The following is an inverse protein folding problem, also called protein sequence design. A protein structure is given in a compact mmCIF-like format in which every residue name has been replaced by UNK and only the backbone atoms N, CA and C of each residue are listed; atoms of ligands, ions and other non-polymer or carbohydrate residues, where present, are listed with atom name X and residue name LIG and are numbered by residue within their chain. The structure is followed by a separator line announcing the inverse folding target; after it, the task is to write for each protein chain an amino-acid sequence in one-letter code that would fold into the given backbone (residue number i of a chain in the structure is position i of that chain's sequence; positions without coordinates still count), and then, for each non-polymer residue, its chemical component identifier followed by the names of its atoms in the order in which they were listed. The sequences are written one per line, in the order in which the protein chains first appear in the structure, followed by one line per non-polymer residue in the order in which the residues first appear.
data_IF_340788496580
#
_entry.id   IF_340788496580
#
_cell.length_a   1.000
_cell.length_b   1.000
_cell.length_c   1.000
_cell.angle_alpha   90.00
_cell.angle_beta   90.00
_cell.angle_gamma   90.00
#
_symmetry.space_group_name_H-M   'P 1'
#
loop_
_entity.id
_entity.type
_entity.pdbx_description
1 polymer ?
#
# COMPACT_ATOMS: atom_id res chain seq x y z
N UNK A 1 -16.56 33.48 -39.20
CA UNK A 1 -15.10 33.15 -39.05
C UNK A 1 -15.21 33.66 -37.34
N UNK A 2 -15.57 32.75 -35.97
CA UNK A 2 -15.10 33.53 -34.65
C UNK A 2 -14.26 32.26 -34.10
N UNK A 3 -12.96 33.07 -34.01
CA UNK A 3 -11.50 32.42 -33.51
C UNK A 3 -12.18 32.20 -31.78
N UNK A 4 -12.48 30.72 -31.78
CA UNK A 4 -12.36 30.45 -30.29
C UNK A 4 -11.28 30.60 -29.96
N UNK A 5 -10.69 31.16 -28.60
CA UNK A 5 -9.83 31.84 -27.71
C UNK A 5 -9.27 30.23 -27.03
N UNK A 6 -8.41 29.59 -27.32
CA UNK A 6 -7.51 28.32 -26.65
C UNK A 6 -7.65 28.86 -24.85
N UNK A 7 -8.23 28.17 -24.32
CA UNK A 7 -8.50 28.05 -23.15
C UNK A 7 -7.27 27.14 -22.53
N UNK A 8 -6.23 27.60 -22.03
CA UNK A 8 -5.06 27.05 -21.32
C UNK A 8 -5.83 26.32 -20.31
N UNK A 9 -5.82 24.53 -20.91
CA UNK A 9 -5.90 23.70 -20.33
C UNK A 9 -4.98 24.05 -19.05
N UNK A 10 -5.33 24.53 -17.32
CA UNK A 10 -4.72 24.46 -16.50
C UNK A 10 -3.68 23.17 -15.94
N UNK A 11 -2.70 23.42 -15.72
CA UNK A 11 -1.64 21.98 -15.86
C UNK A 11 -1.82 21.58 -14.20
N UNK A 12 -2.51 20.79 -14.13
CA UNK A 12 -2.42 20.27 -12.45
C UNK A 12 -0.86 20.40 -11.71
N UNK A 13 -0.70 20.88 -10.68
CA UNK A 13 0.32 21.33 -9.58
C UNK A 13 -0.05 20.61 -8.53
N UNK A 14 1.27 20.45 -7.73
CA UNK A 14 1.21 20.10 -6.28
C UNK A 14 2.04 21.04 -5.76
N UNK A 15 1.48 21.76 -4.58
CA UNK A 15 2.64 22.53 -3.41
C UNK A 15 2.56 21.13 -2.78
N UNK A 16 3.92 20.78 -2.68
CA UNK A 16 5.01 19.54 -1.81
C UNK A 16 4.55 20.19 0.00
N UNK A 17 4.72 21.09 0.02
CA UNK A 17 5.19 22.12 1.13
C UNK A 17 3.90 22.19 2.36
N UNK A 18 2.83 22.05 1.14
CA UNK A 18 1.29 22.42 1.83
C UNK A 18 1.10 20.96 2.19
N UNK A 19 1.05 19.97 0.75
CA UNK A 19 0.44 18.80 1.32
C UNK A 19 1.37 18.31 2.52
N UNK A 20 2.37 18.32 2.88
CA UNK A 20 3.46 17.54 3.81
C UNK A 20 2.68 18.21 5.53
N UNK A 21 2.67 19.45 5.40
CA UNK A 21 1.98 20.71 6.47
C UNK A 21 0.49 19.87 6.80
N UNK A 22 -0.08 19.60 5.53
CA UNK A 22 -1.41 19.27 5.67
C UNK A 22 -1.50 17.37 6.83
N UNK A 23 -0.50 16.95 5.70
CA UNK A 23 -0.37 15.22 6.65
C UNK A 23 0.60 15.55 8.05
N UNK A 24 1.27 16.27 8.33
CA UNK A 24 2.00 16.60 9.38
C UNK A 24 0.65 17.10 10.64
N UNK A 25 -0.03 18.19 10.20
CA UNK A 25 -1.24 18.45 10.76
C UNK A 25 -2.47 17.58 11.36
N UNK A 26 -2.39 16.99 10.40
CA UNK A 26 -3.28 15.35 10.50
C UNK A 26 -2.90 14.21 11.21
N UNK A 27 -1.31 14.26 11.61
CA UNK A 27 -1.00 13.38 12.52
C UNK A 27 -0.67 13.63 13.42
N UNK A 28 -0.75 15.36 14.11
CA UNK A 28 -0.75 15.51 15.42
C UNK A 28 -1.71 15.30 16.29
N UNK A 29 -2.89 14.92 15.63
CA UNK A 29 -3.84 14.48 16.47
C UNK A 29 -3.80 12.91 17.07
N UNK A 30 -2.73 12.17 16.94
CA UNK A 30 -2.07 10.69 17.11
C UNK A 30 -1.08 10.63 18.49
N UNK A 31 -0.56 9.90 18.80
CA UNK A 31 0.05 9.97 20.24
C UNK A 31 1.43 9.77 19.43
N UNK A 32 2.87 10.41 19.21
CA UNK A 32 3.65 10.40 18.07
C UNK A 32 5.00 9.63 19.45
N UNK A 33 4.76 9.09 20.47
CA UNK A 33 5.22 8.53 21.13
C UNK A 33 4.85 7.15 21.01
N UNK A 34 3.93 6.95 20.13
CA UNK A 34 3.54 5.64 19.97
C UNK A 34 4.43 5.02 18.78
N UNK A 35 5.55 3.87 18.93
CA UNK A 35 5.79 3.34 17.64
C UNK A 35 5.54 3.04 16.55
N UNK A 36 4.12 3.03 16.75
CA UNK A 36 3.32 2.46 15.19
C UNK A 36 2.83 3.30 14.67
N UNK A 37 2.42 4.51 15.18
CA UNK A 37 2.39 6.00 14.63
C UNK A 37 3.58 6.46 13.93
N UNK A 38 4.73 6.07 14.59
CA UNK A 38 5.82 6.92 13.98
C UNK A 38 6.55 6.01 13.20
N UNK A 39 6.14 4.69 12.98
CA UNK A 39 6.32 3.83 12.00
C UNK A 39 5.36 4.45 10.96
N UNK A 40 4.38 4.79 10.72
CA UNK A 40 3.45 4.97 9.58
C UNK A 40 3.93 6.46 9.14
N UNK A 41 3.56 7.42 10.30
CA UNK A 41 4.46 8.54 9.85
C UNK A 41 5.84 8.78 8.66
N UNK A 42 6.91 7.86 9.15
CA UNK A 42 8.19 7.23 8.39
C UNK A 42 7.81 6.69 6.72
N UNK A 43 7.09 5.55 7.17
CA UNK A 43 6.80 4.88 5.68
C UNK A 43 6.00 6.01 4.95
N UNK A 44 4.96 6.52 5.02
CA UNK A 44 4.24 7.74 4.34
C UNK A 44 5.55 8.35 3.64
N UNK A 45 6.22 9.09 4.21
CA UNK A 45 7.11 9.61 3.45
C UNK A 45 8.26 9.31 2.76
N UNK A 46 8.49 7.71 3.29
CA UNK A 46 9.62 6.94 2.35
C UNK A 46 8.29 6.77 0.77
N UNK A 47 7.37 6.34 1.35
CA UNK A 47 6.26 5.61 0.37
C UNK A 47 6.34 6.72 -0.82
N UNK A 48 6.11 7.97 -0.64
CA UNK A 48 5.60 9.37 -1.32
C UNK A 48 7.13 9.86 -2.14
N UNK A 49 7.88 9.62 -1.16
CA UNK A 49 9.62 9.70 -2.65
C UNK A 49 9.63 8.62 -3.48
N UNK A 50 9.32 7.47 -2.99
CA UNK A 50 9.45 6.34 -3.97
C UNK A 50 8.46 6.59 -5.13
N UNK A 51 7.25 6.88 -4.90
CA UNK A 51 6.29 7.08 -5.75
C UNK A 51 6.81 8.28 -6.77
N UNK A 52 7.07 9.27 -6.24
CA UNK A 52 8.10 10.16 -6.92
C UNK A 52 9.13 9.39 -8.16
N UNK A 53 10.09 9.23 -7.51
CA UNK A 53 11.74 8.23 -7.72
C UNK A 53 10.86 7.19 -9.02
N UNK A 54 9.60 6.41 -9.00
CA UNK A 54 9.21 5.21 -9.95
C UNK A 54 8.54 6.18 -11.24
N UNK A 55 7.64 7.13 -10.71
CA UNK A 55 7.40 7.82 -11.71
C UNK A 55 8.33 8.45 -12.67
N UNK A 56 8.90 9.47 -12.02
CA UNK A 56 10.76 9.60 -13.03
C UNK A 56 11.65 8.89 -13.58
N UNK A 57 11.39 7.29 -13.30
CA UNK A 57 12.19 6.71 -13.93
C UNK A 57 11.67 6.12 -15.58
N UNK A 58 10.15 6.00 -15.28
CA UNK A 58 9.22 6.12 -16.27
C UNK A 58 9.25 7.28 -17.20
N UNK A 59 10.37 8.32 -17.32
CA UNK A 59 10.17 9.75 -18.12
C UNK A 59 8.67 10.33 -17.90
N UNK A 60 8.22 10.35 -16.24
CA UNK A 60 6.74 11.17 -16.46
C UNK A 60 7.05 12.59 -16.50
N UNK A 61 6.51 13.40 -17.20
CA UNK A 61 6.70 14.82 -16.55
C UNK A 61 6.51 15.43 -14.80
N UNK A 62 7.19 16.64 -14.65
CA UNK A 62 7.39 16.81 -13.20
C UNK A 62 5.75 16.83 -12.58
N UNK A 63 4.68 17.32 -13.40
CA UNK A 63 3.36 17.27 -12.64
C UNK A 63 2.92 16.06 -12.79
N UNK A 64 3.14 15.02 -13.06
CA UNK A 64 3.14 13.52 -13.25
C UNK A 64 3.79 12.77 -11.38
N UNK A 65 4.84 13.20 -12.15
CA UNK A 65 5.77 13.06 -10.53
C UNK A 65 5.20 13.36 -9.04
N UNK A 66 4.87 14.51 -9.66
CA UNK A 66 4.13 15.39 -8.10
C UNK A 66 3.24 14.84 -8.08
N UNK A 67 1.81 14.31 -9.00
CA UNK A 67 1.01 13.24 -8.52
C UNK A 67 1.09 12.08 -8.21
N UNK A 68 2.09 11.62 -8.25
CA UNK A 68 2.62 10.27 -7.71
C UNK A 68 3.18 10.74 -6.60
N UNK A 69 3.86 11.74 -5.75
CA UNK A 69 4.15 11.74 -4.97
C UNK A 69 3.10 12.07 -4.31
N UNK A 70 2.34 12.75 -4.44
CA UNK A 70 0.87 13.13 -3.21
C UNK A 70 0.30 12.02 -2.78
N UNK A 71 -0.30 10.99 -4.16
CA UNK A 71 -0.99 9.97 -3.68
C UNK A 71 0.46 9.25 -2.99
N UNK A 72 1.33 9.20 -2.52
CA UNK A 72 2.69 8.12 -1.49
C UNK A 72 2.07 8.89 -0.10
N UNK A 73 1.87 10.13 -0.26
CA UNK A 73 1.31 10.97 0.72
C UNK A 73 -0.05 10.56 1.45
N UNK A 74 -0.69 10.39 0.99
CA UNK A 74 -2.29 10.11 0.90
C UNK A 74 -2.53 8.81 1.68
N UNK A 75 -2.36 7.65 0.74
CA UNK A 75 -2.22 6.39 1.02
C UNK A 75 -2.55 5.74 2.13
N UNK A 76 -2.40 6.05 3.48
CA UNK A 76 -2.30 5.40 4.44
C UNK A 76 -2.83 6.32 5.49
N UNK A 77 -3.33 7.25 4.67
CA UNK A 77 -3.89 8.44 5.98
C UNK A 77 -5.60 7.65 6.97
N UNK A 78 -5.66 6.57 6.36
CA UNK A 78 -6.64 5.60 7.39
C UNK A 78 -5.90 4.80 8.15
N UNK A 79 -4.67 4.95 8.10
CA UNK A 79 -4.01 3.82 9.56
C UNK A 79 -3.96 4.58 10.90
N UNK A 80 -4.05 5.44 10.52
CA UNK A 80 -4.17 5.95 11.75
C UNK A 80 -4.87 6.32 12.23
N UNK A 81 -6.42 6.64 11.95
CA UNK A 81 -7.71 6.54 12.73
C UNK A 81 -7.94 4.38 13.07
N UNK A 82 -7.61 3.97 11.87
CA UNK A 82 -8.01 2.69 12.25
C UNK A 82 -6.88 2.24 13.47
N UNK A 83 -6.06 2.33 13.43
CA UNK A 83 -4.93 2.43 15.09
C UNK A 83 -5.39 2.68 16.20
N UNK A 84 -6.09 3.80 15.98
CA UNK A 84 -6.59 4.85 16.82
C UNK A 84 -8.28 4.31 17.32
N UNK A 85 -8.83 3.48 16.35
CA UNK A 85 -10.39 3.04 16.60
C UNK A 85 -10.13 1.43 17.25
N UNK A 86 -8.95 1.08 16.70
CA UNK A 86 -8.87 -1.09 16.59
C UNK A 86 -7.82 -1.17 17.68
N UNK A 87 -6.63 -0.55 17.54
CA UNK A 87 -5.51 -1.27 18.17
C UNK A 87 -4.63 -1.68 17.42
N UNK A 88 -4.94 -2.30 16.27
CA UNK A 88 -4.29 -2.75 15.32
C UNK A 88 -3.99 -2.33 13.73
N UNK A 89 -3.59 -2.61 13.17
CA UNK A 89 -3.33 -2.59 11.84
C UNK A 89 -4.05 -3.83 10.94
N UNK A 90 -4.50 -5.05 11.41
CA UNK A 90 -4.55 -5.76 10.90
C UNK A 90 -6.82 -5.73 10.15
N UNK A 91 -6.38 -5.40 8.90
CA UNK A 91 -8.22 -5.06 8.34
C UNK A 91 -8.50 -6.34 8.71
N UNK A 92 -8.56 -7.69 8.70
CA UNK A 92 -9.72 -8.37 8.84
C UNK A 92 -10.18 -8.73 10.28
N UNK A 93 -9.22 -7.38 11.19
CA UNK A 93 -9.89 -7.44 12.45
C UNK A 93 -10.42 -6.19 12.93
N UNK A 94 -10.20 -5.40 11.81
CA UNK A 94 -10.83 -4.27 12.23
C UNK A 94 -11.76 -3.39 10.77
N UNK A 95 -10.91 -3.03 9.93
CA UNK A 95 -11.38 -2.04 8.83
C UNK A 95 -10.59 -1.97 7.52
N UNK A 96 -11.01 -2.18 6.37
CA UNK A 96 -10.00 -1.81 5.42
C UNK A 96 -9.69 -0.27 5.08
N UNK A 97 -8.05 -0.46 5.48
CA UNK A 97 -7.74 1.22 5.79
C UNK A 97 -7.38 1.66 4.79
N UNK A 98 -7.36 1.21 3.39
CA UNK A 98 -7.69 2.14 1.76
C UNK A 98 -8.59 2.35 1.98
N UNK A 99 -10.30 1.94 2.33
CA UNK A 99 -11.13 2.42 1.92
C UNK A 99 -11.42 3.45 3.18
N UNK A 100 -10.99 2.97 3.98
CA UNK A 100 -11.52 4.29 5.21
C UNK A 100 -10.59 5.90 5.15
N UNK A 101 -9.29 5.40 4.63
CA UNK A 101 -8.48 6.30 4.26
C UNK A 101 -9.11 7.60 2.78
N UNK A 102 -9.87 6.62 1.78
CA UNK A 102 -10.47 7.75 0.70
C UNK A 102 -11.65 7.97 1.32
N UNK A 103 -12.14 7.76 2.19
CA UNK A 103 -13.66 7.90 2.88
C UNK A 103 -12.97 9.49 4.30
N UNK A 104 -11.87 9.61 4.76
CA UNK A 104 -11.55 10.69 5.34
C UNK A 104 -11.11 11.66 4.41
N UNK A 105 -10.63 11.26 3.29
CA UNK A 105 -9.84 12.26 2.02
C UNK A 105 -11.06 12.98 1.57
N UNK A 106 -12.02 11.89 0.80
CA UNK A 106 -12.84 12.80 -0.06
C UNK A 106 -14.62 12.56 0.65
N UNK A 107 -14.55 12.49 1.59
CA UNK A 107 -15.82 12.34 2.26
C UNK A 107 -16.71 11.22 2.43
N UNK A 108 -17.27 10.69 3.18
CA UNK A 108 -18.27 9.24 3.43
C UNK A 108 -19.51 9.41 2.81
N UNK A 109 -19.60 8.68 1.94
CA UNK A 109 -21.23 8.46 1.53
C UNK A 109 -21.67 7.41 2.55
N UNK A 110 -22.25 8.33 3.67
CA UNK A 110 -22.45 7.75 4.95
C UNK A 110 -23.88 6.19 4.74
N UNK A 111 -24.01 6.09 3.31
CA UNK A 111 -25.08 4.86 3.29
C UNK A 111 -23.68 3.72 2.73
N UNK A 112 -23.13 3.55 2.50
CA UNK A 112 -22.16 2.67 2.14
C UNK A 112 -20.97 1.82 3.15
N UNK A 113 -21.18 3.00 4.95
CA UNK A 113 -20.10 2.74 6.12
C UNK A 113 -21.54 1.51 6.71
N UNK A 114 -22.49 2.54 6.33
CA UNK A 114 -23.60 1.56 7.62
C UNK A 114 -24.38 0.18 6.77
N UNK A 115 -23.78 -0.18 5.53
CA UNK A 115 -24.16 -1.50 4.72
C UNK A 115 -23.35 -2.21 4.99
N UNK A 116 -21.89 -1.63 5.47
CA UNK A 116 -21.05 -2.78 5.53
C UNK A 116 -20.89 -3.35 7.04
N UNK A 117 -21.78 -2.85 7.69
CA UNK A 117 -21.27 -2.70 9.44
C UNK A 117 -22.64 -3.38 9.55
N UNK A 118 -24.03 -2.99 8.90
CA UNK A 118 -25.20 -3.09 9.65
C UNK A 118 -26.03 -3.98 9.04
N UNK A 119 -26.03 -5.76 9.07
CA UNK A 119 -26.65 -6.49 8.23
C UNK A 119 -27.46 -6.92 9.82
N UNK A 120 -28.02 -5.99 10.62
CA UNK A 120 -28.50 -6.06 11.71
C UNK A 120 -29.73 -4.54 12.11
N UNK A 121 -31.13 -4.54 11.45
CA UNK A 121 -32.40 -3.74 12.16
C UNK A 121 -32.62 -2.69 11.09
N UNK A 122 -33.70 -3.28 10.34
CA UNK A 122 -34.34 -2.01 9.54
C UNK A 122 -34.76 -0.95 11.01
N UNK A 123 -34.80 0.55 10.84
CA UNK A 123 -35.75 1.23 11.03
C UNK A 123 -35.91 3.04 9.77
N UNK A 124 -36.76 2.76 9.72
CA UNK A 124 -37.19 4.05 8.69
C UNK A 124 -37.00 5.43 9.42
N UNK A 125 -36.55 6.15 8.68
CA UNK A 125 -35.86 7.37 8.78
C UNK A 125 -35.43 8.15 7.81
N UNK A 126 -35.75 8.82 6.61
CA UNK A 126 -35.11 9.92 6.01
C UNK A 126 -33.64 10.73 6.66
N UNK A 127 -32.64 10.09 6.09
CA UNK A 127 -31.34 10.79 6.47
C UNK A 127 -31.07 11.86 5.60
N UNK A 128 -31.22 12.70 6.18
CA UNK A 128 -30.73 14.24 5.65
C UNK A 128 -28.89 14.13 5.43
N UNK A 129 -28.57 13.85 4.12
CA UNK A 129 -27.18 13.84 3.56
C UNK A 129 -26.68 14.78 4.34
N UNK A 130 -25.76 14.70 5.22
CA UNK A 130 -24.68 15.46 5.60
C UNK A 130 -23.53 15.07 4.70
N UNK A 131 -23.01 16.12 4.47
CA UNK A 131 -22.13 16.19 3.25
C UNK A 131 -20.90 17.01 4.03
N UNK A 132 -20.31 15.34 4.62
CA UNK A 132 -19.01 15.88 5.02
C UNK A 132 -18.06 16.03 4.15
N UNK A 133 -17.73 17.08 3.90
CA UNK A 133 -16.82 17.55 3.09
C UNK A 133 -15.34 16.57 3.52
N UNK A 134 -14.92 15.99 2.73
CA UNK A 134 -13.70 15.30 2.87
C UNK A 134 -12.40 16.19 3.08
N UNK A 135 -11.16 15.91 3.16
CA UNK A 135 -9.88 16.66 4.03
C UNK A 135 -9.14 16.65 2.96
N UNK A 136 -9.40 16.14 1.42
CA UNK A 136 -8.35 16.07 0.54
C UNK A 136 -8.12 17.72 -0.07
N UNK A 137 -8.89 18.37 0.55
CA UNK A 137 -8.37 20.06 0.06
C UNK A 137 -7.86 20.72 0.69
N UNK A 138 -7.37 20.51 2.09
CA UNK A 138 -6.57 20.87 3.10
C UNK A 138 -4.74 20.19 1.97
N UNK A 139 -4.99 19.23 1.67
CA UNK A 139 -3.97 18.93 1.06
C UNK A 139 -3.40 19.09 -0.40
N UNK A 140 -4.48 19.77 -1.20
CA UNK A 140 -4.80 19.94 -2.59
C UNK A 140 -5.31 20.97 -2.76
N UNK A 141 -5.09 22.20 -3.51
CA UNK A 141 -5.92 23.19 -4.38
C UNK A 141 -6.59 22.97 -5.63
N UNK A 142 -6.61 22.20 -6.50
CA UNK A 142 -6.67 21.44 -7.46
C UNK A 142 -7.66 20.02 -7.33
N UNK A 143 -8.60 19.96 -8.06
CA UNK A 143 -9.29 18.80 -7.54
C UNK A 143 -9.34 17.73 -8.89
N UNK A 144 -9.14 18.07 -10.06
CA UNK A 144 -8.85 17.98 -11.12
C UNK A 144 -8.89 16.43 -11.44
N UNK A 145 -7.53 16.11 -10.41
CA UNK A 145 -6.71 14.55 -10.48
C UNK A 145 -7.78 13.87 -8.96
N UNK A 146 -8.88 14.55 -8.40
CA UNK A 146 -9.27 13.99 -7.28
C UNK A 146 -10.33 12.39 -7.57
N UNK A 147 -10.56 12.15 -8.53
CA UNK A 147 -11.23 11.06 -8.76
C UNK A 147 -10.23 10.03 -9.56
N UNK A 148 -8.55 10.11 -9.77
CA UNK A 148 -7.61 9.04 -10.14
C UNK A 148 -6.87 8.93 -8.84
N UNK A 149 -6.41 9.82 -7.86
CA UNK A 149 -6.12 9.62 -6.27
C UNK A 149 -6.89 9.16 -5.63
N UNK A 150 -7.98 8.81 -5.43
CA UNK A 150 -9.43 8.37 -4.84
C UNK A 150 -9.58 6.79 -5.36
N UNK A 151 -9.67 6.63 -6.84
CA UNK A 151 -9.10 5.02 -7.45
C UNK A 151 -7.80 4.45 -6.62
N UNK A 152 -6.59 5.52 -6.73
CA UNK A 152 -5.43 4.78 -6.69
C UNK A 152 -5.27 4.67 -4.98
N UNK A 153 -5.80 5.56 -4.02
CA UNK A 153 -5.78 5.05 -2.64
C UNK A 153 -6.90 4.03 -2.30
N UNK A 154 -7.65 3.97 -3.01
CA UNK A 154 -9.09 2.65 -2.89
C UNK A 154 -8.15 1.51 -3.52
N UNK A 155 -7.25 1.39 -4.26
CA UNK A 155 -7.02 0.15 -4.73
C UNK A 155 -5.30 -0.50 -4.21
N UNK A 156 -5.05 0.16 -3.90
CA UNK A 156 -3.28 0.10 -3.16
C UNK A 156 -3.28 -1.20 -2.38
N UNK A 157 -3.92 -1.47 -1.73
CA UNK A 157 -4.05 -3.01 -0.90
C UNK A 157 -4.55 -4.11 -1.25
N UNK A 158 -5.22 -4.06 -2.81
CA UNK A 158 -5.68 -4.79 -3.56
C UNK A 158 -4.82 -5.87 -4.05
N UNK A 159 -5.27 -7.17 -4.60
CA UNK A 159 -3.91 -8.07 -4.89
C UNK A 159 -3.88 -7.40 -6.72
N UNK A 160 -5.22 -8.14 -6.59
CA UNK A 160 -5.06 -6.80 -8.22
C UNK A 160 -6.06 -5.89 -8.76
N UNK A 161 -5.41 -5.28 -9.55
CA UNK A 161 -5.68 -4.17 -10.14
C UNK A 161 -7.17 -4.10 -11.33
N UNK A 162 -8.32 -3.51 -11.42
CA UNK A 162 -9.21 -3.66 -12.00
C UNK A 162 -8.41 -3.65 -13.81
N UNK A 163 -8.90 -4.71 -14.50
CA UNK A 163 -8.16 -4.72 -15.85
C UNK A 163 -8.93 -3.67 -16.58
N UNK A 164 -10.33 -3.16 -16.30
CA UNK A 164 -11.28 -2.41 -16.63
C UNK A 164 -10.30 -0.55 -16.59
N UNK A 165 -9.72 -0.27 -15.95
CA UNK A 165 -8.80 0.76 -15.85
C UNK A 165 -8.48 1.36 -17.03
N UNK A 166 -8.53 2.76 -17.14
CA UNK A 166 -8.06 3.66 -18.10
C UNK A 166 -5.86 3.15 -17.74
N UNK A 167 -5.39 3.65 -18.74
CA UNK A 167 -3.88 3.12 -18.80
C UNK A 167 -3.42 3.88 -17.67
N UNK A 168 -3.67 5.50 -17.98
CA UNK A 168 -3.22 6.25 -17.18
C UNK A 168 -3.57 5.82 -15.32
N UNK A 169 -4.82 5.62 -15.00
CA UNK A 169 -5.25 5.34 -13.92
C UNK A 169 -4.50 3.96 -13.54
N UNK A 170 -4.18 2.83 -13.86
CA UNK A 170 -3.51 2.14 -13.58
C UNK A 170 -1.87 2.46 -14.03
N UNK A 171 -1.53 3.31 -14.74
CA UNK A 171 -0.13 3.43 -14.10
C UNK A 171 -0.05 4.02 -12.31
N UNK A 172 -0.61 5.22 -12.01
CA UNK A 172 -0.48 5.89 -10.96
C UNK A 172 -0.94 4.82 -9.77
N UNK A 173 -2.09 3.69 -10.17
CA UNK A 173 -1.92 2.76 -8.83
C UNK A 173 -0.96 1.42 -9.11
N UNK A 174 -0.63 1.35 -9.85
CA UNK A 174 0.88 0.46 -9.89
C UNK A 174 2.29 1.41 -8.85
N UNK A 175 2.54 2.58 -9.60
CA UNK A 175 3.79 3.28 -9.12
C UNK A 175 3.32 3.11 -7.69
N UNK A 176 2.12 3.42 -7.07
CA UNK A 176 1.41 3.57 -5.59
C UNK A 176 1.79 2.06 -4.84
N UNK A 177 1.27 1.23 -5.51
CA UNK A 177 1.40 -0.04 -5.02
C UNK A 177 3.20 -0.80 -5.25
N UNK A 178 3.54 -0.55 -5.99
CA UNK A 178 5.29 -0.63 -6.07
C UNK A 178 6.06 0.16 -4.89
N UNK A 179 5.27 1.03 -4.74
CA UNK A 179 6.28 2.23 -3.40
C UNK A 179 6.30 1.63 -2.43
N UNK A 180 4.73 1.14 -2.25
CA UNK A 180 4.45 0.98 -0.36
C UNK A 180 4.87 -0.82 -0.66
N UNK A 181 4.75 -1.27 -1.37
CA UNK A 181 5.51 -2.91 -1.43
C UNK A 181 7.13 -2.73 -1.07
N UNK A 182 7.72 -2.00 -1.90
CA UNK A 182 9.43 -1.76 -1.53
C UNK A 182 9.42 -1.47 -0.26
N UNK A 183 8.59 -0.02 0.52
CA UNK A 183 8.99 0.35 1.91
C UNK A 183 8.33 -1.30 2.79
N UNK A 184 7.48 -1.45 2.42
CA UNK A 184 6.93 -2.59 3.55
C UNK A 184 7.84 -3.30 3.52
N UNK A 185 8.83 -3.68 2.65
CA UNK A 185 10.26 -5.07 2.80
C UNK A 185 11.11 -4.66 4.17
N UNK A 186 11.58 -3.07 3.90
CA UNK A 186 12.29 -2.11 5.25
C UNK A 186 11.32 -2.24 6.39
N UNK A 187 9.98 -2.20 6.30
CA UNK A 187 9.09 -2.04 7.96
C UNK A 187 9.43 -3.54 8.08
N UNK A 188 9.23 -4.32 7.72
CA UNK A 188 9.17 -5.58 8.43
C UNK A 188 10.36 -6.54 8.35
N UNK A 189 11.99 -5.46 8.98
CA UNK A 189 13.03 -5.72 8.59
C UNK A 189 13.12 -4.84 10.19
N UNK A 190 12.75 -3.89 10.51
CA UNK A 190 13.46 -2.68 11.24
C UNK A 190 12.44 -2.90 12.60
N UNK A 191 11.58 -3.43 12.14
CA UNK A 191 10.49 -3.42 13.44
C UNK A 191 10.44 -5.14 14.07
N UNK A 192 10.01 -5.50 15.32
CA UNK A 192 10.05 -6.70 15.76
C UNK A 192 8.97 -7.52 15.40
N UNK A 193 8.66 -8.49 14.78
CA UNK A 193 7.65 -9.10 14.37
C UNK A 193 6.87 -9.33 15.57
N UNK A 194 6.76 -9.00 16.88
CA UNK A 194 5.67 -8.66 17.94
C UNK A 194 4.66 -8.06 17.55
N UNK A 195 5.65 -6.43 17.49
CA UNK A 195 4.93 -4.85 17.03
C UNK A 195 4.04 -5.66 15.74
N UNK A 196 4.14 -5.84 14.52
CA UNK A 196 3.49 -6.12 13.44
C UNK A 196 2.68 -7.10 13.47
N UNK A 197 3.22 -8.37 13.89
CA UNK A 197 1.97 -9.47 13.42
C UNK A 197 1.63 -9.81 15.11
N UNK A 198 1.70 -8.98 15.96
CA UNK A 198 1.02 -9.46 16.90
C UNK A 198 1.68 -10.98 17.74
N UNK A 199 2.54 -11.50 17.64
CA UNK A 199 3.27 -12.76 17.82
C UNK A 199 4.74 -12.62 18.80
N UNK A 200 5.26 -13.81 19.15
CA UNK A 200 6.33 -13.84 20.03
C UNK A 200 7.31 -14.66 19.24
N UNK A 201 8.41 -13.97 19.85
CA UNK A 201 9.85 -14.47 19.05
C UNK A 201 9.70 -15.72 18.99
N UNK A 202 9.37 -16.37 19.91
CA UNK A 202 9.18 -18.24 20.71
C UNK A 202 8.64 -18.31 19.42
N UNK A 203 6.95 -18.04 19.40
CA UNK A 203 6.12 -18.65 18.71
C UNK A 203 7.04 -18.57 17.01
N UNK A 204 7.07 -17.64 16.34
CA UNK A 204 7.69 -16.88 15.39
C UNK A 204 8.80 -18.28 14.75
N UNK A 205 9.82 -18.18 15.89
CA UNK A 205 10.35 -18.98 15.22
C UNK A 205 10.30 -20.97 15.19
N UNK A 206 8.95 -21.51 15.79
CA UNK A 206 8.75 -22.85 16.10
C UNK A 206 7.12 -23.13 15.32
N UNK A 207 7.11 -22.32 14.97
CA UNK A 207 5.73 -22.39 13.84
C UNK A 207 6.25 -22.48 12.33
N UNK A 208 5.14 -23.75 11.87
CA UNK A 208 5.45 -24.26 10.67
C UNK A 208 4.93 -23.05 9.41
N UNK A 209 5.83 -22.56 8.60
CA UNK A 209 5.00 -22.92 6.89
C UNK A 209 3.63 -23.16 6.08
N UNK A 210 2.16 -22.66 6.37
CA UNK A 210 1.29 -23.61 5.74
C UNK A 210 2.01 -24.08 4.36
N UNK A 211 1.30 -25.00 3.90
CA UNK A 211 1.49 -26.02 3.07
C UNK A 211 1.44 -25.43 1.74
N UNK A 212 0.09 -24.64 2.02
CA UNK A 212 -0.59 -23.86 1.01
C UNK A 212 0.29 -22.36 0.71
N UNK A 213 0.44 -22.00 1.73
CA UNK A 213 1.86 -20.73 1.49
C UNK A 213 3.05 -21.08 0.68
N UNK A 214 3.62 -22.06 0.78
CA UNK A 214 4.30 -22.26 -0.24
C UNK A 214 4.06 -22.83 -1.58
N UNK A 215 3.29 -23.79 -2.01
CA UNK A 215 2.41 -23.82 -3.29
C UNK A 215 2.51 -22.75 -3.49
N UNK A 216 1.23 -21.72 -3.04
CA UNK A 216 1.19 -20.15 -3.91
C UNK A 216 2.98 -19.48 -3.91
N UNK A 217 3.64 -19.65 -2.89
CA UNK A 217 4.64 -18.87 -3.67
C UNK A 217 5.55 -19.64 -4.88
N UNK A 218 5.76 -20.70 -4.69
CA UNK A 218 6.18 -21.32 -5.87
C UNK A 218 5.54 -21.77 -7.49
N UNK A 219 4.67 -20.36 -7.11
CA UNK A 219 3.77 -20.27 -8.49
C UNK A 219 3.94 -19.14 -8.96
N UNK A 220 4.92 -18.04 -8.35
CA UNK A 220 5.59 -16.86 -8.71
C UNK A 220 4.54 -15.70 -8.63
N UNK A 221 3.42 -15.77 -7.17
CA UNK A 221 2.19 -15.27 -6.90
C UNK A 221 2.32 -14.37 -5.47
N UNK A 222 1.69 -13.23 -5.08
CA UNK A 222 1.51 -12.76 -3.81
C UNK A 222 0.66 -13.96 -3.15
N UNK A 223 1.00 -14.30 -2.05
CA UNK A 223 -0.09 -14.81 -1.56
C UNK A 223 -1.23 -14.21 -1.32
N UNK A 224 -2.15 -14.28 -0.69
CA UNK A 224 -3.37 -14.52 -0.49
C UNK A 224 -3.37 -14.06 1.32
N UNK A 225 -3.84 -13.20 1.41
CA UNK A 225 -4.10 -12.82 3.30
C UNK A 225 -4.92 -13.78 3.65
N UNK A 226 -5.57 -14.49 3.55
CA UNK A 226 -6.91 -15.73 4.00
C UNK A 226 -5.86 -16.92 4.24
N UNK A 227 -4.56 -17.38 3.46
CA UNK A 227 -4.08 -18.36 3.63
C UNK A 227 -3.24 -17.92 4.50
N UNK A 228 -2.56 -17.39 4.95
CA UNK A 228 -1.55 -16.97 5.86
C UNK A 228 -2.42 -17.38 7.12
N UNK A 229 -1.73 -18.17 7.70
CA UNK A 229 -2.57 -19.06 9.20
C UNK A 229 -1.51 -18.95 10.15
N UNK A 230 0.02 -18.75 10.02
CA UNK A 230 0.52 -18.78 11.02
C UNK A 230 1.64 -17.61 11.05
N UNK A 231 2.76 -17.04 12.35
CA UNK A 231 3.41 -15.90 11.82
C UNK A 231 4.52 -16.49 11.05
N UNK A 232 4.91 -17.63 10.38
CA UNK A 232 6.17 -17.83 9.52
C UNK A 232 5.54 -17.31 8.05
N UNK A 233 3.56 -17.87 8.09
CA UNK A 233 3.26 -17.58 7.10
C UNK A 233 3.49 -16.16 6.38
N UNK A 234 3.05 -15.11 7.72
CA UNK A 234 2.73 -13.59 6.93
C UNK A 234 4.46 -13.23 6.69
N UNK A 235 5.73 -13.79 7.26
CA UNK A 235 7.12 -13.45 6.56
C UNK A 235 6.85 -14.01 4.72
N UNK A 236 6.47 -14.91 4.39
CA UNK A 236 6.75 -15.64 3.45
C UNK A 236 5.67 -15.12 2.46
N UNK A 237 4.30 -14.28 3.19
CA UNK A 237 3.52 -13.33 2.79
C UNK A 237 4.30 -12.11 2.18
N UNK A 238 5.03 -11.83 2.99
CA UNK A 238 5.25 -10.37 2.61
C UNK A 238 6.91 -10.23 1.70
N UNK A 239 7.28 -11.70 1.64
CA UNK A 239 8.85 -11.95 1.11
C UNK A 239 7.90 -11.93 -0.79
N UNK A 240 6.69 -12.57 -0.71
CA UNK A 240 5.82 -12.82 -2.22
C UNK A 240 5.52 -11.07 -2.64
N UNK A 241 5.59 -10.38 -2.34
CA UNK A 241 5.09 -9.13 -2.67
C UNK A 241 6.44 -8.70 -3.77
N UNK A 242 7.64 -9.21 -3.79
CA UNK A 242 8.03 -8.75 -4.82
C UNK A 242 7.98 -9.84 -6.19
N UNK A 243 7.19 -10.55 -6.05
CA UNK A 243 6.36 -10.97 -7.26
C UNK A 243 5.24 -10.03 -8.00
N UNK A 244 4.68 -9.03 -7.12
CA UNK A 244 4.08 -8.31 -7.66
C UNK A 244 4.41 -6.43 -8.52
N UNK A 245 5.98 -6.65 -7.65
CA UNK A 245 5.99 -5.78 -8.88
C UNK A 245 6.60 -5.11 -9.98
N UNK A 246 5.89 -4.30 -10.50
CA UNK A 246 5.43 -4.07 -11.71
C UNK A 246 6.84 -3.54 -12.74
N UNK A 247 7.60 -2.39 -12.13
CA UNK A 247 8.25 -1.44 -12.88
C UNK A 247 9.88 -2.00 -12.32
N UNK A 248 10.85 -1.91 -13.40
CA UNK A 248 12.13 -2.16 -12.96
C UNK A 248 12.65 -1.57 -11.98
N UNK A 249 12.71 0.06 -12.04
CA UNK A 249 12.97 0.67 -10.84
C UNK A 249 12.90 0.05 -9.52
N UNK A 250 11.55 -0.32 -9.05
CA UNK A 250 11.34 -1.14 -7.99
C UNK A 250 12.13 -1.82 -7.73
N UNK A 251 12.24 -3.14 -8.98
CA UNK A 251 12.90 -4.07 -8.56
C UNK A 251 14.53 -4.01 -8.46
N UNK A 252 15.16 -2.63 -8.87
CA UNK A 252 16.37 -2.48 -8.65
C UNK A 252 16.41 -1.59 -7.24
N UNK A 253 15.71 -1.25 -6.40
CA UNK A 253 15.79 -0.33 -5.27
C UNK A 253 15.56 -1.47 -4.49
N UNK A 254 14.67 -2.51 -4.27
CA UNK A 254 15.10 -3.61 -3.43
C UNK A 254 15.63 -4.73 -4.03
N UNK A 255 16.16 -4.94 -4.63
CA UNK A 255 17.73 -5.47 -4.97
C UNK A 255 18.76 -4.64 -4.37
N UNK A 256 19.05 -3.29 -4.33
CA UNK A 256 19.87 -2.27 -3.59
C UNK A 256 19.75 -2.34 -2.11
N UNK A 257 18.59 -2.05 -1.83
CA UNK A 257 17.98 -2.15 -0.34
C UNK A 257 18.23 -3.43 0.54
N UNK A 258 18.45 -4.35 -0.32
CA UNK A 258 19.05 -5.33 0.37
C UNK A 258 17.67 -6.28 1.99
N UNK A 259 16.82 -5.55 1.85
CA UNK A 259 15.37 -5.96 2.80
C UNK A 259 15.09 -7.72 2.55
N UNK A 260 14.34 -7.37 0.94
CA UNK A 260 13.75 -8.78 0.87
C UNK A 260 14.85 -9.75 0.95
N UNK A 261 16.55 -9.89 1.04
CA UNK A 261 17.48 -10.94 1.20
C UNK A 261 17.27 -10.87 2.83
N UNK A 262 17.53 -10.26 3.09
CA UNK A 262 16.92 -10.11 5.11
C UNK A 262 15.82 -11.07 5.51
N UNK A 263 15.10 -10.85 5.07
CA UNK A 263 13.76 -11.91 5.17
C UNK A 263 14.00 -12.91 4.60
N UNK A 264 14.23 -13.22 3.75
CA UNK A 264 14.62 -14.81 2.97
C UNK A 264 15.91 -15.27 3.69
N UNK A 265 16.16 -14.58 5.00
CA UNK A 265 17.57 -15.40 6.09
C UNK A 265 16.79 -15.42 7.04
N UNK A 266 15.31 -15.42 6.96
CA UNK A 266 14.51 -15.96 8.11
C UNK A 266 15.25 -17.39 9.35
N UNK A 267 15.30 -17.49 10.40
CA UNK A 267 15.66 -18.47 10.51
C UNK A 267 14.91 -19.40 11.79
N UNK A 268 14.53 -20.59 11.32
CA UNK A 268 13.06 -21.07 12.18
C UNK A 268 14.12 -22.08 12.90
N UNK A 269 13.80 -22.11 13.96
CA UNK A 269 14.38 -23.43 15.06
C UNK A 269 13.23 -24.73 14.75
N UNK A 270 12.30 -24.93 13.87
CA UNK A 270 11.63 -26.13 13.05
C UNK A 270 12.30 -26.45 12.06
N UNK A 271 13.12 -27.48 11.74
CA UNK A 271 13.54 -28.11 10.89
C UNK A 271 12.80 -27.92 9.71
N UNK A 272 11.14 -28.22 9.47
CA UNK A 272 11.09 -28.37 8.53
C UNK A 272 10.88 -26.39 8.01
N UNK A 273 10.38 -26.04 8.43
CA UNK A 273 10.42 -24.54 8.22
C UNK A 273 11.62 -24.10 7.50
N UNK A 274 12.92 -24.42 8.40
CA UNK A 274 14.18 -24.00 8.08
C UNK A 274 14.42 -24.24 6.89
N UNK A 275 14.03 -25.53 6.02
CA UNK A 275 14.40 -25.76 4.94
C UNK A 275 13.37 -25.05 3.94
N UNK A 276 12.26 -24.48 4.50
CA UNK A 276 11.77 -23.90 3.27
C UNK A 276 11.77 -22.64 3.17
N UNK A 277 12.61 -21.97 4.13
CA UNK A 277 13.28 -20.94 4.18
C UNK A 277 14.40 -20.58 2.83
N UNK A 278 15.17 -22.00 3.27
CA UNK A 278 16.63 -22.40 2.88
C UNK A 278 15.83 -22.30 0.98
N UNK A 279 14.98 -22.99 0.56
CA UNK A 279 14.19 -23.19 -0.95
C UNK A 279 14.17 -21.68 -1.10
N UNK A 280 13.19 -21.25 -0.56
CA UNK A 280 12.66 -19.60 -0.63
C UNK A 280 13.48 -18.34 -1.20
N UNK A 281 14.90 -18.64 0.00
CA UNK A 281 16.14 -17.71 -0.54
C UNK A 281 16.39 -17.89 -1.77
N UNK A 282 16.78 -19.13 -2.08
CA UNK A 282 17.15 -20.16 -3.52
C UNK A 282 16.45 -19.24 -4.49
N UNK A 283 15.16 -19.40 -4.05
CA UNK A 283 14.50 -19.14 -4.77
C UNK A 283 14.51 -17.78 -5.48
N UNK A 284 14.17 -17.09 -4.69
CA UNK A 284 13.78 -15.59 -4.57
C UNK A 284 15.11 -14.89 -5.36
N UNK A 285 16.79 -15.07 -5.08
CA UNK A 285 17.38 -14.92 -5.80
C UNK A 285 17.81 -15.56 -7.09
N UNK A 286 16.91 -16.51 -7.37
CA UNK A 286 17.30 -16.60 -9.01
C UNK A 286 15.95 -15.80 -9.98
N UNK A 287 14.60 -15.59 -9.08
CA UNK A 287 13.54 -14.60 -9.30
C UNK A 287 14.51 -13.30 -9.75
N UNK A 288 15.06 -12.74 -8.72
CA UNK A 288 15.29 -11.37 -8.98
C UNK A 288 16.38 -10.75 -9.56
N UNK A 289 16.87 -12.43 -10.19
CA UNK A 289 17.73 -11.99 -11.01
C UNK A 289 17.22 -12.00 -12.85
N UNK A 290 16.17 -12.88 -13.23
CA UNK A 290 15.51 -13.77 -14.30
C UNK A 290 14.42 -12.45 -14.43
N UNK A 291 13.54 -11.78 -13.74
CA UNK A 291 12.47 -11.10 -13.69
C UNK A 291 12.59 -10.18 -15.55
N UNK A 292 11.30 -10.22 -15.68
CA UNK A 292 11.29 -9.34 -17.17
C UNK A 292 11.28 -8.09 -16.48
N UNK A 293 12.01 -7.31 -17.56
CA UNK A 293 11.91 -5.86 -17.18
C UNK A 293 10.11 -5.39 -18.04
N UNK A 294 9.68 -4.16 -17.83
CA UNK A 294 8.37 -3.67 -18.48
C UNK A 294 8.37 -3.82 -19.69
N UNK A 295 8.27 -4.70 -20.64
CA UNK A 295 7.75 -4.74 -21.99
C UNK A 295 7.39 -5.88 -22.28
N UNK A 296 7.53 -7.61 -21.78
CA UNK A 296 7.60 -8.61 -21.83
C UNK A 296 6.59 -9.05 -21.13
N UNK A 297 4.78 -8.92 -21.92
CA UNK A 297 3.56 -9.15 -21.34
C UNK A 297 3.78 -10.65 -20.95
N UNK A 298 3.67 -11.12 -19.68
CA UNK A 298 3.72 -12.86 -19.10
C UNK A 298 2.26 -13.30 -20.15
N UNK A 299 2.42 -13.59 -21.55
CA UNK A 299 1.49 -14.66 -22.11
C UNK A 299 1.44 -15.82 -21.25
N UNK A 300 0.19 -16.19 -20.65
CA UNK A 300 -0.46 -17.15 -19.75
C UNK A 300 -1.69 -17.26 -19.17
#
# INVERSE_FOLDING_TARGET
MLIRKGGYMQKFTVDRKRAENAFRNYTMKYDASDEKVRLKIEHTFRVSELCGKIAASEGQPESAVDLAWVMGILHDVGRFEQLRRYGTFVDALSVDHAQLGADILFGDTQDEWKRREGSIHSDTGCAQRRNTKGMIGDFLNDSSEDALIETAIRSHNLLCIDPAMSDRTRFFCNVLRDADKVDILKVNVDFAPEDIYNTTAYELRHCRVSEEVMQSFDSDHAIMRKLRKTPADFIVGIISLAYELVFQYSREEVAKQGYLGELCRFRSEDPVTQKQFEHIQAHMQDYMKTAPGVGEEKNG
#
